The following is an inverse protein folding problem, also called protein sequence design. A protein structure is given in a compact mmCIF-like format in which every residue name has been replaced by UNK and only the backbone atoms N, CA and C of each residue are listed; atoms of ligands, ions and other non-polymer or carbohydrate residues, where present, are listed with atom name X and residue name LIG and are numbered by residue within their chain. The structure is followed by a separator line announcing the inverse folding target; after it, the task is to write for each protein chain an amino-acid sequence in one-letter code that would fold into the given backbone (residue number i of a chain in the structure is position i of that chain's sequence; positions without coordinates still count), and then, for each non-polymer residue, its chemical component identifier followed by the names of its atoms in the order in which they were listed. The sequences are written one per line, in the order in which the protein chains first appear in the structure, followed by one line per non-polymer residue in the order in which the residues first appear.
data_IF_929327345128
#
_entry.id   IF_929327345128
#
_cell.length_a   1.000
_cell.length_b   1.000
_cell.length_c   1.000
_cell.angle_alpha   90.00
_cell.angle_beta   90.00
_cell.angle_gamma   90.00
#
_symmetry.space_group_name_H-M   'P 1'
#
loop_
_entity.id
_entity.type
_entity.pdbx_description
1 polymer ?
#
# COMPACT_ATOMS: atom_id res chain seq x y z
N UNK A 1 -48.60 -1.37 40.95
CA UNK A 1 -49.46 -1.69 39.67
C UNK A 1 -48.79 -2.52 38.92
N UNK A 2 -49.00 -3.72 38.12
CA UNK A 2 -48.79 -4.31 36.97
C UNK A 2 -49.36 -3.73 35.79
N UNK A 3 -48.36 -3.59 34.80
CA UNK A 3 -48.97 -3.66 33.25
C UNK A 3 -48.65 -4.50 32.62
N UNK A 4 -48.93 -5.43 32.38
CA UNK A 4 -48.76 -6.98 31.30
C UNK A 4 -48.63 -6.31 30.40
N UNK A 5 -47.96 -6.92 29.38
CA UNK A 5 -47.73 -7.35 28.02
C UNK A 5 -49.04 -7.49 27.29
N UNK A 6 -49.89 -6.86 25.66
CA UNK A 6 -49.85 -7.89 24.62
C UNK A 6 -49.88 -7.66 23.21
N UNK A 7 -49.58 -8.64 22.21
CA UNK A 7 -48.66 -8.55 21.08
C UNK A 7 -50.31 -8.24 20.01
N UNK A 8 -49.44 -7.63 18.79
CA UNK A 8 -50.13 -8.51 17.99
C UNK A 8 -49.01 -7.85 16.71
N UNK A 9 -49.04 -9.07 15.72
CA UNK A 9 -48.23 -9.47 14.45
C UNK A 9 -49.38 -8.74 13.47
N UNK A 10 -48.69 -7.73 12.42
CA UNK A 10 -49.01 -9.03 10.81
C UNK A 10 -47.99 -7.51 10.06
N UNK A 11 -47.76 -8.55 8.40
CA UNK A 11 -47.07 -8.08 7.37
C UNK A 11 -47.74 -7.12 6.78
N UNK A 12 -47.06 -5.88 5.81
CA UNK A 12 -47.53 -6.18 4.29
C UNK A 12 -46.21 -6.11 3.56
N UNK A 13 -46.04 -7.22 2.56
CA UNK A 13 -45.03 -6.76 1.24
C UNK A 13 -45.93 -5.80 0.46
N UNK A 14 -45.69 -4.82 -0.22
CA UNK A 14 -45.59 -4.79 -1.93
C UNK A 14 -44.80 -4.14 -2.84
N UNK A 15 -44.64 -4.25 -4.00
CA UNK A 15 -43.61 -4.27 -5.52
C UNK A 15 -44.48 -2.79 -5.84
N UNK A 16 -43.77 -2.38 -6.35
CA UNK A 16 -44.20 -1.16 -7.65
C UNK A 16 -43.58 -1.70 -8.51
N UNK A 17 -44.11 -1.94 -10.25
CA UNK A 17 -43.71 -1.95 -11.12
C UNK A 17 -43.36 -0.55 -11.62
N UNK A 18 -42.47 -0.40 -12.67
CA UNK A 18 -42.12 0.35 -14.07
C UNK A 18 -42.02 -0.08 -15.20
N UNK A 19 -43.58 0.82 -15.52
CA UNK A 19 -43.77 0.48 -17.65
C UNK A 19 -42.64 1.16 -18.21
N UNK A 20 -42.74 0.41 -19.38
CA UNK A 20 -42.12 0.71 -20.84
C UNK A 20 -42.81 2.28 -21.07
N UNK A 21 -42.18 3.12 -21.90
CA UNK A 21 -42.59 3.76 -22.72
C UNK A 21 -42.10 4.02 -23.83
N UNK A 22 -42.29 3.52 -25.28
CA UNK A 22 -41.41 3.75 -26.36
C UNK A 22 -41.83 4.93 -26.57
N UNK A 23 -41.08 5.38 -27.92
CA UNK A 23 -41.19 5.62 -29.10
C UNK A 23 -39.79 5.59 -29.98
N UNK A 24 -40.59 5.72 -31.04
CA UNK A 24 -39.73 5.22 -32.37
C UNK A 24 -39.22 6.67 -33.28
N UNK A 25 -38.50 6.06 -34.25
CA UNK A 25 -38.25 6.85 -35.34
C UNK A 25 -36.67 5.84 -36.29
N UNK A 26 -37.39 5.79 -37.54
CA UNK A 26 -37.17 5.01 -38.80
C UNK A 26 -35.56 5.30 -39.17
N UNK A 27 -35.16 4.31 -39.53
CA UNK A 27 -33.74 3.63 -40.64
C UNK A 27 -33.57 2.75 -41.72
N UNK A 28 -34.16 2.27 -42.24
CA UNK A 28 -34.00 1.46 -42.76
C UNK A 28 -32.18 0.23 -43.33
N UNK A 29 -32.16 -0.77 -43.20
CA UNK A 29 -32.20 -2.61 -43.94
C UNK A 29 -30.99 -1.99 -44.56
N UNK A 30 -29.86 -3.04 -44.56
CA UNK A 30 -29.57 -4.35 -45.43
C UNK A 30 -29.13 -5.00 -44.88
N UNK A 31 -29.71 -6.37 -44.96
CA UNK A 31 -29.54 -7.73 -44.92
C UNK A 31 -28.15 -8.44 -45.44
N UNK A 32 -27.68 -9.20 -44.89
CA UNK A 32 -26.92 -10.40 -45.07
C UNK A 32 -27.01 -11.33 -44.29
N UNK A 33 -27.40 -12.28 -44.86
CA UNK A 33 -27.49 -14.04 -43.46
C UNK A 33 -26.65 -14.72 -44.13
N UNK A 34 -25.45 -15.02 -43.56
CA UNK A 34 -25.15 -16.25 -43.81
C UNK A 34 -25.10 -17.20 -42.51
N UNK A 35 -25.49 -18.51 -42.97
CA UNK A 35 -25.78 -19.99 -42.11
C UNK A 35 -24.27 -20.24 -41.67
N UNK A 36 -24.61 -21.05 -40.58
CA UNK A 36 -23.44 -22.52 -40.26
C UNK A 36 -22.24 -21.98 -40.31
N UNK A 37 -21.76 -22.43 -38.92
CA UNK A 37 -21.84 -23.63 -38.38
C UNK A 37 -20.99 -23.95 -36.82
N UNK A 38 -21.65 -25.05 -36.18
CA UNK A 38 -20.94 -25.68 -34.90
C UNK A 38 -19.77 -25.95 -35.49
N UNK A 39 -18.89 -25.87 -34.63
CA UNK A 39 -17.79 -27.35 -34.33
C UNK A 39 -18.09 -28.32 -33.12
N UNK A 40 -17.92 -29.37 -33.46
CA UNK A 40 -17.66 -30.42 -32.47
C UNK A 40 -16.61 -30.91 -30.95
N UNK A 41 -17.75 -31.45 -29.95
CA UNK A 41 -16.59 -32.33 -29.17
C UNK A 41 -15.92 -33.35 -29.76
N UNK A 42 -14.40 -33.01 -29.18
CA UNK A 42 -13.85 -33.76 -29.29
C UNK A 42 -13.07 -34.06 -28.37
N UNK A 43 -13.41 -35.53 -28.02
CA UNK A 43 -12.89 -36.69 -27.55
C UNK A 43 -11.57 -36.67 -26.49
N UNK A 44 -12.01 -37.41 -25.55
CA UNK A 44 -11.11 -37.45 -24.10
C UNK A 44 -9.64 -38.19 -24.49
N UNK A 45 -8.47 -38.12 -23.94
CA UNK A 45 -7.97 -39.48 -24.26
C UNK A 45 -7.67 -40.39 -23.08
N UNK A 46 -7.30 -41.56 -24.27
CA UNK A 46 -7.10 -42.85 -23.73
C UNK A 46 -5.74 -43.13 -23.04
N UNK A 47 -5.73 -43.92 -21.72
CA UNK A 47 -5.31 -44.03 -20.82
C UNK A 47 -3.82 -45.36 -21.16
N UNK A 48 -2.82 -45.44 -21.35
CA UNK A 48 -2.02 -46.14 -21.16
C UNK A 48 -1.76 -47.60 -20.29
N UNK A 49 -1.56 -48.72 -21.23
CA UNK A 49 -2.01 -49.99 -20.33
C UNK A 49 -1.11 -50.44 -19.21
N UNK A 50 -2.14 -51.38 -18.51
CA UNK A 50 -1.92 -51.72 -17.04
C UNK A 50 -0.58 -53.16 -17.36
N UNK A 51 0.79 -52.71 -16.75
CA UNK A 51 1.61 -53.47 -16.63
C UNK A 51 0.79 -54.87 -15.02
N UNK A 52 0.67 -55.99 -15.27
CA UNK A 52 0.49 -56.36 -13.93
C UNK A 52 1.90 -57.07 -13.87
N UNK A 53 2.23 -56.56 -12.39
CA UNK A 53 3.51 -57.03 -11.55
C UNK A 53 3.00 -58.02 -10.50
N UNK A 54 2.64 -59.46 -11.03
CA UNK A 54 2.57 -60.16 -9.23
C UNK A 54 4.02 -59.80 -8.48
N UNK A 55 2.91 -59.52 -6.91
CA UNK A 55 3.93 -59.29 -5.32
C UNK A 55 4.88 -60.35 -4.99
N UNK A 56 5.76 -60.43 -4.67
CA UNK A 56 6.42 -61.27 -3.48
C UNK A 56 7.39 -59.96 -2.46
N UNK A 57 7.11 -60.77 -0.93
CA UNK A 57 7.24 -59.97 0.44
C UNK A 57 8.38 -58.80 0.09
N UNK A 58 8.39 -57.91 1.37
CA UNK A 58 8.88 -57.64 2.87
C UNK A 58 10.16 -57.60 2.31
N UNK A 59 10.46 -56.00 2.23
CA UNK A 59 10.99 -55.63 3.68
C UNK A 59 11.13 -53.96 4.27
N UNK A 60 11.14 -53.83 5.18
CA UNK A 60 10.92 -52.53 6.04
C UNK A 60 12.45 -51.60 5.62
N UNK A 61 12.13 -50.29 5.14
CA UNK A 61 12.85 -48.98 5.15
C UNK A 61 12.00 -48.02 5.56
N UNK A 62 12.78 -47.38 6.55
CA UNK A 62 12.23 -46.02 7.00
C UNK A 62 13.25 -45.06 6.23
N UNK A 63 12.94 -44.35 4.94
CA UNK A 63 13.44 -43.35 4.16
C UNK A 63 12.80 -42.22 4.55
N UNK A 64 13.68 -41.86 5.78
CA UNK A 64 14.08 -40.48 5.93
C UNK A 64 14.04 -39.75 4.97
N UNK A 65 13.04 -39.16 3.82
CA UNK A 65 13.28 -38.32 3.05
C UNK A 65 13.76 -37.07 3.24
N UNK A 66 15.32 -36.94 3.14
CA UNK A 66 16.12 -35.69 3.62
C UNK A 66 15.70 -34.64 2.68
N UNK A 67 14.90 -33.77 2.64
CA UNK A 67 14.50 -33.08 2.25
C UNK A 67 16.12 -31.83 2.10
N UNK A 68 16.64 -32.09 0.97
CA UNK A 68 18.03 -31.51 0.74
C UNK A 68 17.78 -29.96 0.95
N UNK A 69 18.52 -29.06 1.74
CA UNK A 69 17.88 -27.60 1.95
C UNK A 69 18.07 -27.30 0.05
N UNK A 70 17.32 -25.91 -0.18
CA UNK A 70 16.79 -25.62 -1.30
C UNK A 70 18.09 -24.63 -1.94
N UNK A 71 18.75 -25.06 -2.83
CA UNK A 71 20.50 -24.13 -2.83
C UNK A 71 19.81 -22.98 -3.31
N UNK A 72 20.77 -22.09 -2.23
CA UNK A 72 20.68 -20.74 -3.17
C UNK A 72 20.65 -20.25 -4.32
N UNK A 73 20.11 -19.86 -5.21
CA UNK A 73 20.82 -19.55 -5.98
C UNK A 73 21.53 -18.61 -6.09
N UNK A 74 22.61 -18.48 -6.94
CA UNK A 74 24.08 -17.34 -6.73
C UNK A 74 23.52 -15.96 -6.98
N UNK A 75 22.76 -16.00 -8.17
CA UNK A 75 22.38 -14.38 -8.09
C UNK A 75 21.55 -14.26 -6.63
N UNK A 76 20.59 -14.79 -6.11
CA UNK A 76 20.18 -14.63 -4.95
C UNK A 76 20.69 -14.09 -3.56
N UNK A 77 22.53 -14.90 -4.01
CA UNK A 77 23.55 -14.39 -2.77
C UNK A 77 23.98 -12.98 -3.05
N UNK A 78 24.19 -13.15 -4.58
CA UNK A 78 24.65 -11.95 -4.84
C UNK A 78 23.88 -10.58 -4.51
N UNK A 79 22.44 -10.18 -4.69
CA UNK A 79 21.30 -9.43 -4.44
C UNK A 79 21.38 -9.24 -2.70
N UNK A 80 21.29 -10.51 -2.11
CA UNK A 80 21.84 -10.24 -0.63
C UNK A 80 22.55 -9.33 -0.37
N UNK A 81 23.88 -9.47 -1.22
CA UNK A 81 25.13 -9.07 -0.32
C UNK A 81 25.05 -7.41 -1.21
N UNK A 82 24.36 -7.06 -2.26
CA UNK A 82 24.61 -5.84 -3.01
C UNK A 82 23.61 -4.97 -1.87
N UNK A 83 22.26 -5.79 -1.51
CA UNK A 83 21.26 -5.04 -0.92
C UNK A 83 21.84 -4.65 0.87
N UNK A 84 22.70 -5.62 1.36
CA UNK A 84 23.36 -5.05 2.72
C UNK A 84 24.26 -4.39 2.66
N UNK A 85 25.41 -4.11 1.34
CA UNK A 85 26.23 -2.84 1.31
C UNK A 85 25.57 -1.60 1.21
N UNK A 86 24.44 -1.56 0.49
CA UNK A 86 24.01 -0.58 -0.20
C UNK A 86 23.20 0.12 1.04
N UNK A 87 22.31 -0.46 1.86
CA UNK A 87 22.00 -0.18 3.24
C UNK A 87 22.64 0.61 4.25
N UNK A 88 24.35 -0.45 4.05
CA UNK A 88 25.35 -0.16 4.78
C UNK A 88 26.06 0.89 4.83
N UNK A 89 26.09 1.27 3.29
CA UNK A 89 26.94 2.78 2.59
C UNK A 89 26.30 4.11 2.77
N UNK A 90 24.73 3.50 2.74
CA UNK A 90 23.94 5.17 2.29
C UNK A 90 24.09 6.20 1.51
N UNK A 91 25.06 6.01 0.54
CA UNK A 91 25.06 6.34 -0.34
C UNK A 91 24.19 7.46 -0.66
N UNK A 92 24.48 9.06 -0.55
CA UNK A 92 23.60 10.03 -0.99
C UNK A 92 23.80 10.81 -2.23
N UNK A 93 23.41 10.31 -3.24
CA UNK A 93 23.70 10.96 -4.71
C UNK A 93 23.33 12.53 -4.74
N UNK A 94 23.87 13.26 -5.47
CA UNK A 94 24.15 14.64 -5.65
C UNK A 94 24.32 15.57 -4.76
N UNK A 95 24.47 15.12 -3.57
CA UNK A 95 24.85 15.62 -2.18
C UNK A 95 25.72 16.94 -2.51
N UNK A 96 26.92 16.97 -2.97
CA UNK A 96 27.63 18.18 -3.99
C UNK A 96 27.21 19.51 -4.41
N UNK A 97 26.22 18.82 -5.30
CA UNK A 97 25.10 19.72 -6.12
C UNK A 97 24.44 19.83 -5.29
N UNK A 98 23.77 19.67 -3.90
CA UNK A 98 22.88 20.38 -3.52
C UNK A 98 23.04 20.34 -2.09
N UNK A 99 24.02 21.28 -1.91
CA UNK A 99 24.52 21.58 -0.63
C UNK A 99 23.56 22.40 1.08
N UNK A 100 22.55 23.17 -0.36
CA UNK A 100 21.64 23.96 0.38
C UNK A 100 20.91 23.15 1.62
N UNK A 101 20.66 22.11 1.54
CA UNK A 101 19.39 21.42 2.44
C UNK A 101 19.24 21.49 3.31
N UNK A 102 18.58 21.81 4.70
CA UNK A 102 19.20 22.07 6.19
C UNK A 102 18.64 20.98 6.76
N UNK A 103 19.42 20.59 7.85
CA UNK A 103 19.13 19.35 8.70
C UNK A 103 17.73 18.89 8.96
N UNK A 104 16.16 19.78 9.17
CA UNK A 104 15.46 19.38 9.35
C UNK A 104 14.36 19.68 8.56
N UNK A 105 14.97 20.04 7.11
CA UNK A 105 14.21 20.16 5.79
C UNK A 105 13.57 18.62 5.07
N UNK A 106 12.03 19.28 4.33
CA UNK A 106 11.38 17.51 4.40
C UNK A 106 12.11 17.02 3.65
N UNK A 107 11.94 15.50 4.25
CA UNK A 107 12.35 14.26 3.30
C UNK A 107 11.18 13.14 2.88
N UNK A 108 11.35 12.89 1.45
CA UNK A 108 9.92 12.32 1.13
C UNK A 108 11.07 10.78 0.79
N UNK A 109 9.95 10.02 1.26
CA UNK A 109 10.03 8.50 1.20
C UNK A 109 8.84 7.62 0.19
N UNK A 110 9.47 7.00 -0.69
CA UNK A 110 8.91 6.64 -1.87
C UNK A 110 8.58 5.04 -1.82
N UNK A 111 7.66 3.96 -1.55
CA UNK A 111 8.00 2.92 -1.48
C UNK A 111 7.63 2.30 -3.06
N UNK A 112 8.80 1.76 -3.43
CA UNK A 112 9.12 1.31 -4.74
C UNK A 112 8.92 -0.68 -4.83
N UNK A 113 7.97 -0.87 -5.22
CA UNK A 113 7.98 -2.24 -5.80
C UNK A 113 8.68 -2.74 -7.60
N UNK A 114 7.62 -2.46 -8.20
CA UNK A 114 8.49 -2.90 -9.81
C UNK A 114 7.70 -2.18 -11.04
N UNK A 115 7.11 -0.88 -10.88
CA UNK A 115 6.42 -0.30 -11.44
C UNK A 115 6.81 0.63 -12.40
N UNK A 116 8.09 0.27 -13.44
CA UNK A 116 9.03 1.88 -13.71
C UNK A 116 8.21 2.60 -14.65
N UNK A 117 7.15 2.76 -15.04
CA UNK A 117 6.32 3.55 -15.91
C UNK A 117 5.69 4.60 -14.96
N UNK A 118 4.75 4.17 -13.78
CA UNK A 118 4.26 5.04 -12.73
C UNK A 118 5.48 5.24 -12.04
N UNK A 119 6.63 5.36 -11.68
CA UNK A 119 7.68 5.83 -11.07
C UNK A 119 8.62 7.07 -11.93
N UNK A 120 8.46 6.59 -13.47
CA UNK A 120 8.51 8.23 -14.16
C UNK A 120 7.45 9.12 -14.29
N UNK A 121 6.72 8.68 -13.75
CA UNK A 121 5.53 9.68 -13.80
C UNK A 121 5.83 10.41 -12.46
N UNK A 122 5.93 9.55 -11.36
CA UNK A 122 6.11 10.63 -9.91
C UNK A 122 7.34 11.32 -10.05
N UNK A 123 8.54 10.45 -10.46
CA UNK A 123 9.84 11.16 -10.93
C UNK A 123 9.65 12.87 -11.53
N UNK A 124 8.65 12.46 -12.77
CA UNK A 124 8.42 13.96 -13.80
C UNK A 124 7.71 15.17 -13.30
N UNK A 125 6.60 14.28 -12.31
CA UNK A 125 6.05 15.03 -11.26
C UNK A 125 6.69 15.99 -9.74
N UNK A 126 7.62 14.80 -9.24
CA UNK A 126 8.82 15.48 -8.57
C UNK A 126 9.40 16.93 -9.21
N UNK A 127 10.31 16.27 -10.17
CA UNK A 127 10.84 17.71 -10.67
C UNK A 127 10.56 18.84 -11.75
N UNK A 128 8.89 19.03 -11.46
CA UNK A 128 8.11 19.71 -11.80
C UNK A 128 8.07 20.78 -10.59
N UNK A 129 8.29 20.39 -9.71
CA UNK A 129 7.69 20.77 -7.86
C UNK A 129 8.59 22.18 -7.23
N UNK A 130 8.22 23.09 -7.05
CA UNK A 130 9.31 24.02 -6.89
C UNK A 130 9.73 23.62 -5.23
N UNK A 131 11.00 23.87 -5.15
CA UNK A 131 11.99 23.86 -3.85
C UNK A 131 12.03 22.42 -3.69
N UNK A 132 11.74 21.43 -4.51
CA UNK A 132 12.37 20.74 -4.62
C UNK A 132 13.68 19.99 -4.69
N UNK A 133 14.56 20.90 -4.90
CA UNK A 133 16.24 20.82 -4.39
C UNK A 133 16.80 20.99 -3.49
N UNK A 134 15.84 21.22 -2.18
CA UNK A 134 16.12 21.29 -0.87
C UNK A 134 15.62 20.00 -0.07
N UNK A 135 15.21 18.64 -0.83
CA UNK A 135 14.64 17.67 0.22
C UNK A 135 15.66 16.66 0.40
N UNK A 136 15.33 16.09 0.94
CA UNK A 136 16.31 14.39 1.00
C UNK A 136 15.12 13.58 0.18
N UNK A 137 15.17 12.91 -1.06
CA UNK A 137 14.51 11.96 -1.63
C UNK A 137 15.11 10.10 -1.24
N UNK A 138 14.48 9.53 -0.72
CA UNK A 138 14.71 8.24 0.14
C UNK A 138 13.60 7.72 -1.22
N UNK A 139 13.90 6.63 -1.84
CA UNK A 139 13.48 5.25 -2.66
C UNK A 139 13.73 4.48 -1.68
N UNK A 140 13.15 3.29 -1.06
CA UNK A 140 12.65 2.40 -0.57
C UNK A 140 12.65 1.37 -1.42
N UNK A 141 12.86 0.25 -1.61
CA UNK A 141 13.13 -1.12 -2.77
C UNK A 141 12.92 -2.19 -2.21
N UNK A 142 11.54 -3.06 -2.47
CA UNK A 142 11.52 -4.51 -2.07
C UNK A 142 12.31 -5.55 -3.40
N UNK A 143 12.40 -4.79 -4.58
CA UNK A 143 13.03 -5.56 -6.01
C UNK A 143 13.99 -4.86 -6.72
N UNK A 144 15.12 -5.70 -6.42
CA UNK A 144 16.28 -4.86 -7.42
C UNK A 144 15.86 -5.11 -9.03
N UNK A 145 16.02 -4.22 -9.65
CA UNK A 145 15.39 -4.14 -11.10
C UNK A 145 16.38 -3.39 -11.79
N UNK A 146 16.98 -3.49 -12.83
CA UNK A 146 17.92 -2.63 -13.73
C UNK A 146 17.17 -1.28 -14.11
N UNK A 147 15.73 -1.33 -14.54
CA UNK A 147 14.74 -0.78 -14.95
C UNK A 147 14.91 0.51 -14.13
N UNK A 148 14.41 0.12 -12.86
CA UNK A 148 14.23 1.04 -11.75
C UNK A 148 15.08 1.87 -11.23
N UNK A 149 16.07 1.34 -11.11
CA UNK A 149 17.55 1.73 -11.11
C UNK A 149 18.20 2.95 -11.90
N UNK A 150 17.65 2.76 -12.92
CA UNK A 150 17.61 3.53 -14.04
C UNK A 150 16.98 4.81 -14.16
N UNK A 151 15.53 5.02 -13.12
CA UNK A 151 14.84 5.85 -13.46
C UNK A 151 15.33 6.53 -12.13
N UNK A 152 15.48 5.64 -11.11
CA UNK A 152 16.12 6.43 -10.01
C UNK A 152 17.67 7.01 -10.52
N UNK A 153 18.46 6.74 -11.09
CA UNK A 153 19.44 7.06 -11.76
C UNK A 153 19.10 8.42 -12.54
N UNK A 154 18.37 8.64 -13.04
CA UNK A 154 17.66 10.04 -13.55
C UNK A 154 17.31 11.23 -12.85
N UNK A 155 17.38 10.79 -11.53
CA UNK A 155 16.90 11.91 -10.50
C UNK A 155 18.86 12.83 -10.38
N UNK A 156 18.48 13.83 -10.93
CA UNK A 156 19.48 14.78 -10.43
C UNK A 156 19.05 16.59 -10.43
N UNK A 157 17.92 16.49 -9.49
CA UNK A 157 17.28 18.30 -8.78
C UNK A 157 17.71 17.96 -7.46
N UNK A 158 17.59 16.49 -6.66
CA UNK A 158 17.87 16.94 -5.46
C UNK A 158 18.80 15.80 -4.69
N UNK A 159 18.74 15.90 -3.56
CA UNK A 159 19.54 14.93 -2.66
C UNK A 159 18.83 13.46 -2.92
N UNK A 160 19.56 12.36 -3.47
CA UNK A 160 18.67 10.80 -3.05
C UNK A 160 19.78 9.82 -2.96
N UNK A 161 18.64 9.63 -1.88
CA UNK A 161 18.98 7.99 -1.32
C UNK A 161 18.21 6.25 -1.69
N UNK A 162 18.95 6.02 -1.67
CA UNK A 162 18.43 4.30 -2.06
C UNK A 162 18.69 3.52 -1.00
N UNK A 163 17.45 2.86 -0.44
CA UNK A 163 17.49 1.69 0.58
C UNK A 163 16.56 0.62 0.22
N UNK A 164 16.42 -0.69 0.57
CA UNK A 164 16.02 -2.02 0.03
C UNK A 164 15.89 -2.53 0.99
N UNK A 165 14.40 -3.30 0.89
CA UNK A 165 14.30 -3.78 2.01
C UNK A 165 14.64 -5.64 2.15
N UNK A 166 15.39 -5.59 3.08
CA UNK A 166 16.37 -6.85 3.06
C UNK A 166 15.71 -8.20 3.01
N UNK A 167 14.32 -8.50 3.13
CA UNK A 167 13.96 -9.40 3.64
C UNK A 167 12.46 -9.46 2.36
N UNK A 168 12.85 -9.11 1.11
CA UNK A 168 12.03 -9.18 0.13
C UNK A 168 11.95 -10.96 -0.34
N UNK A 169 10.66 -11.12 -0.90
CA UNK A 169 10.38 -12.17 -1.49
C UNK A 169 11.69 -12.43 -2.75
N UNK A 170 12.14 -11.57 -3.53
CA UNK A 170 13.21 -11.50 -4.42
C UNK A 170 14.58 -11.68 -4.09
N UNK A 171 14.80 -12.14 -2.69
CA UNK A 171 16.03 -12.42 -1.55
C UNK A 171 15.43 -13.95 -1.25
N UNK A 172 14.65 -13.74 -0.92
CA UNK A 172 14.56 -15.45 -0.03
C UNK A 172 12.96 -15.96 -0.61
N UNK A 173 13.37 -16.31 -2.36
CA UNK A 173 12.32 -16.79 -2.91
C UNK A 173 11.84 -18.16 -2.44
N UNK A 174 12.62 -19.15 -2.13
CA UNK A 174 12.13 -20.31 -1.77
C UNK A 174 12.00 -20.67 -0.04
N UNK A 175 12.22 -19.88 0.85
CA UNK A 175 11.86 -19.99 2.23
C UNK A 175 11.16 -18.44 2.59
N UNK A 176 10.73 -19.02 3.95
CA UNK A 176 9.88 -17.46 4.72
C UNK A 176 11.15 -16.39 4.39
N UNK A 177 11.08 -15.25 3.99
CA UNK A 177 9.58 -14.67 3.80
C UNK A 177 8.89 -14.97 2.44
N UNK A 178 9.92 -15.57 1.42
CA UNK A 178 9.13 -15.83 0.35
C UNK A 178 8.24 -17.08 0.34
N UNK A 179 8.32 -18.47 -0.69
CA UNK A 179 7.36 -19.14 -0.40
C UNK A 179 8.29 -20.68 -0.41
N UNK A 180 7.96 -21.10 1.16
CA UNK A 180 9.02 -22.22 1.52
C UNK A 180 7.77 -23.31 0.50
N UNK A 181 8.49 -24.30 0.05
CA UNK A 181 7.71 -25.61 -0.12
C UNK A 181 7.05 -26.15 0.98
N UNK A 182 7.03 -25.84 2.15
CA UNK A 182 6.20 -26.94 3.23
C UNK A 182 5.31 -25.88 3.59
N UNK A 183 4.78 -25.03 3.32
CA UNK A 183 3.89 -23.86 3.32
C UNK A 183 2.39 -24.57 2.93
N UNK A 184 1.36 -24.38 3.79
CA UNK A 184 0.07 -24.84 3.22
C UNK A 184 -0.45 -24.29 2.22
N UNK A 185 -1.09 -24.82 1.31
CA UNK A 185 -1.51 -23.93 0.56
C UNK A 185 -2.78 -23.08 0.50
N UNK A 186 -3.13 -21.95 0.20
CA UNK A 186 -3.94 -20.98 0.74
C UNK A 186 -5.67 -21.52 1.48
N UNK A 187 -5.93 -21.86 0.27
CA UNK A 187 -7.15 -22.46 0.51
C UNK A 187 -8.06 -23.96 1.12
N UNK A 188 -6.35 -24.31 1.35
CA UNK A 188 -6.54 -25.66 1.89
C UNK A 188 -7.73 -25.79 3.45
N UNK A 189 -8.43 -26.71 3.79
CA UNK A 189 -8.72 -26.41 4.42
C UNK A 189 -8.14 -26.76 5.70
N UNK A 190 -8.45 -26.17 7.49
CA UNK A 190 -7.54 -26.40 8.46
C UNK A 190 -7.37 -28.13 8.68
N UNK A 191 -7.89 -28.54 8.70
CA UNK A 191 -8.29 -29.98 9.13
C UNK A 191 -7.22 -30.55 8.51
N UNK A 192 -7.16 -30.64 7.05
CA UNK A 192 -6.39 -30.92 6.04
C UNK A 192 -5.53 -30.70 6.16
N UNK A 193 -5.00 -29.55 6.15
CA UNK A 193 -3.23 -28.78 6.21
C UNK A 193 -2.92 -29.40 7.93
N UNK A 194 -3.46 -29.94 9.05
CA UNK A 194 -3.20 -30.22 9.92
C UNK A 194 -2.57 -32.22 9.24
N UNK A 195 -3.50 -32.63 8.86
CA UNK A 195 -2.89 -34.06 8.41
C UNK A 195 -1.77 -33.85 7.42
N UNK A 196 -1.94 -33.09 6.39
CA UNK A 196 -0.62 -33.02 5.22
C UNK A 196 0.46 -32.20 6.46
N UNK A 197 0.17 -31.67 7.46
CA UNK A 197 1.39 -31.22 8.42
C UNK A 197 2.12 -30.36 7.80
N UNK A 198 2.03 -29.61 6.81
CA UNK A 198 2.63 -27.98 6.29
C UNK A 198 2.72 -27.05 7.73
N UNK A 199 3.66 -26.56 7.59
CA UNK A 199 4.71 -25.98 8.50
C UNK A 199 3.88 -24.82 8.95
N UNK A 200 2.91 -23.85 8.58
CA UNK A 200 1.52 -23.39 9.03
C UNK A 200 0.54 -23.31 9.38
N UNK A 201 -0.04 -25.31 9.19
CA UNK A 201 -1.28 -25.36 9.42
C UNK A 201 -2.14 -24.55 10.76
N UNK A 202 -1.32 -24.29 11.89
CA UNK A 202 -2.58 -24.16 13.28
C UNK A 202 -2.38 -22.62 13.25
N UNK A 203 -2.06 -22.04 11.83
CA UNK A 203 -2.05 -20.57 11.46
C UNK A 203 -2.55 -19.89 11.01
N UNK A 204 -4.14 -20.24 9.98
CA UNK A 204 -4.49 -19.48 9.33
C UNK A 204 -5.02 -17.99 9.31
N UNK A 205 -4.96 -16.78 8.77
CA UNK A 205 -6.35 -15.97 8.87
C UNK A 205 -7.25 -16.41 9.91
N UNK A 206 -8.16 -15.26 9.80
CA UNK A 206 -9.27 -15.15 10.57
C UNK A 206 -10.68 -15.37 9.44
N UNK A 207 -10.19 -16.32 8.31
CA UNK A 207 -11.21 -16.67 7.14
C UNK A 207 -10.83 -17.90 6.90
N UNK A 208 -9.63 -18.20 7.36
CA UNK A 208 -9.39 -19.89 7.54
C UNK A 208 -8.30 -20.02 6.16
N UNK A 209 -7.57 -19.03 5.66
CA UNK A 209 -6.60 -19.07 4.64
C UNK A 209 -5.31 -19.22 5.01
N UNK A 210 -4.37 -19.34 4.69
CA UNK A 210 -3.17 -19.60 4.96
C UNK A 210 -2.42 -18.47 3.88
N UNK A 211 -1.18 -18.04 4.58
CA UNK A 211 -0.19 -16.79 4.06
C UNK A 211 0.09 -17.11 2.35
N UNK A 212 -0.13 -15.89 1.77
CA UNK A 212 0.57 -15.94 0.61
C UNK A 212 1.87 -14.86 0.37
N UNK A 213 3.03 -15.16 0.29
CA UNK A 213 3.88 -14.34 0.87
C UNK A 213 3.68 -13.09 0.09
N UNK A 214 3.83 -13.14 -1.53
CA UNK A 214 3.54 -11.78 -2.25
C UNK A 214 2.38 -10.75 -1.51
N UNK A 215 1.45 -11.14 -1.18
CA UNK A 215 0.60 -10.25 -0.13
C UNK A 215 0.96 -9.38 1.40
N UNK A 216 1.85 -10.52 1.65
CA UNK A 216 2.34 -10.35 2.89
C UNK A 216 3.68 -9.02 2.44
N UNK A 217 4.11 -9.15 1.54
CA UNK A 217 5.69 -7.99 1.52
C UNK A 217 5.27 -7.07 1.51
N UNK A 218 4.09 -6.23 1.09
CA UNK A 218 3.99 -4.48 1.17
C UNK A 218 3.33 -4.55 2.97
N UNK A 219 3.48 -5.00 3.47
CA UNK A 219 2.93 -4.31 4.45
C UNK A 219 4.34 -4.65 5.43
N UNK A 220 5.43 -5.62 5.23
CA UNK A 220 6.12 -5.72 5.86
C UNK A 220 7.39 -4.60 5.39
N UNK A 221 7.26 -4.42 4.26
CA UNK A 221 7.84 -3.09 3.45
C UNK A 221 7.50 -2.28 3.68
N UNK A 222 6.65 -1.64 3.98
CA UNK A 222 6.20 -0.55 5.23
C UNK A 222 6.39 -0.02 6.27
N UNK A 223 6.48 -1.02 7.17
CA UNK A 223 6.79 -1.07 8.72
C UNK A 223 8.45 -0.80 8.82
N UNK A 224 8.99 -2.04 8.24
CA UNK A 224 10.63 -2.29 8.01
C UNK A 224 11.26 -0.86 7.26
N UNK A 225 10.40 0.12 6.27
CA UNK A 225 11.02 1.45 5.62
C UNK A 225 10.52 2.43 6.75
N UNK A 226 9.82 2.20 7.67
CA UNK A 226 9.37 3.24 8.58
C UNK A 226 10.39 3.40 9.53
N UNK A 227 10.41 1.87 10.63
CA UNK A 227 11.79 2.37 11.19
C UNK A 227 13.21 2.76 10.59
N UNK A 228 13.63 2.05 9.78
CA UNK A 228 15.02 2.20 9.06
C UNK A 228 15.00 3.43 8.46
N UNK A 229 14.09 4.69 7.99
CA UNK A 229 14.20 6.15 7.79
C UNK A 229 14.94 6.57 9.21
N UNK A 230 13.83 6.40 10.12
CA UNK A 230 13.95 7.54 10.97
C UNK A 230 14.87 7.08 12.59
N UNK A 231 15.28 5.77 12.23
CA UNK A 231 16.33 5.17 13.23
C UNK A 231 17.66 4.86 12.85
N UNK A 232 17.87 4.16 11.32
CA UNK A 232 18.95 4.05 11.01
C UNK A 232 19.27 4.89 9.89
N UNK A 233 18.85 5.60 9.04
CA UNK A 233 19.45 6.65 8.12
C UNK A 233 20.09 7.37 8.66
N UNK A 234 21.60 7.52 8.79
CA UNK A 234 22.61 8.19 9.63
C UNK A 234 22.26 9.80 8.82
N UNK A 235 21.71 10.44 7.97
CA UNK A 235 21.46 11.66 7.30
C UNK A 235 20.58 12.20 8.32
N UNK A 236 19.68 11.74 8.79
CA UNK A 236 18.20 11.51 9.47
C UNK A 236 18.53 11.39 11.26
N UNK A 237 19.99 11.72 11.59
CA UNK A 237 19.97 11.34 12.81
C UNK A 237 19.65 12.73 13.72
N UNK A 238 18.72 12.44 14.32
CA UNK A 238 17.94 13.71 15.74
C UNK A 238 17.08 14.43 14.54
N UNK A 239 16.84 14.34 13.58
CA UNK A 239 15.57 14.67 12.71
C UNK A 239 14.66 15.45 12.83
N UNK A 240 14.39 16.16 12.93
CA UNK A 240 12.54 17.29 13.49
C UNK A 240 11.93 17.62 12.45
N UNK A 241 11.95 17.23 11.61
CA UNK A 241 11.96 17.93 10.23
C UNK A 241 10.37 17.22 9.99
N UNK A 242 9.32 16.85 8.89
CA UNK A 242 8.76 16.08 8.48
C UNK A 242 9.26 15.07 7.58
N UNK A 243 8.68 13.96 7.66
CA UNK A 243 8.89 12.90 6.33
C UNK A 243 7.45 12.29 6.05
N UNK A 244 7.33 12.77 4.59
CA UNK A 244 6.37 12.43 3.68
C UNK A 244 6.33 11.12 3.00
N UNK A 245 5.09 9.96 3.34
CA UNK A 245 5.18 9.13 2.78
C UNK A 245 4.27 8.99 1.92
N UNK A 246 5.03 8.38 0.42
CA UNK A 246 4.46 8.05 -0.91
C UNK A 246 4.09 7.24 -1.64
N UNK A 247 4.38 6.63 -2.35
CA UNK A 247 3.70 5.64 -3.20
C UNK A 247 4.54 5.86 -4.81
N UNK A 248 4.85 4.73 -5.55
CA UNK A 248 5.65 5.13 -6.87
C UNK A 248 4.55 5.04 -7.85
N UNK A 249 3.49 4.74 -7.76
CA UNK A 249 2.02 5.57 -8.51
C UNK A 249 1.53 6.83 -8.05
N UNK A 250 2.04 7.25 -6.90
CA UNK A 250 1.56 8.80 -7.22
C UNK A 250 2.56 9.85 -7.79
N UNK A 251 1.40 11.02 -7.65
CA UNK A 251 2.16 12.42 -8.43
C UNK A 251 1.61 13.44 -8.14
N UNK A 252 2.80 14.18 -7.44
CA UNK A 252 2.58 15.33 -6.91
C UNK A 252 2.32 16.75 -7.89
N UNK A 253 1.52 17.28 -7.12
CA UNK A 253 1.45 19.32 -7.49
C UNK A 253 2.81 19.72 -7.49
N UNK A 254 2.85 21.12 -8.53
CA UNK A 254 3.73 21.63 -8.31
C UNK A 254 4.16 22.46 -7.44
N UNK A 255 3.59 22.28 -6.04
CA UNK A 255 3.10 23.40 -4.83
C UNK A 255 2.89 22.94 -3.31
N UNK A 256 3.61 21.34 -4.04
CA UNK A 256 3.21 20.27 -2.45
C UNK A 256 3.92 20.57 -1.28
N UNK A 257 5.47 21.16 -1.76
CA UNK A 257 6.40 21.50 -0.68
C UNK A 257 5.86 22.70 -0.04
N UNK A 258 5.24 23.89 -0.94
CA UNK A 258 5.20 24.65 -0.59
C UNK A 258 3.69 24.74 0.54
N UNK A 259 2.61 24.08 -0.03
CA UNK A 259 1.61 23.95 0.94
C UNK A 259 1.74 22.89 2.38
N UNK A 260 2.96 21.77 2.09
CA UNK A 260 3.70 21.70 3.57
C UNK A 260 3.98 22.14 4.44
N UNK A 261 4.59 23.32 4.54
CA UNK A 261 5.29 24.92 4.71
C UNK A 261 4.31 25.23 5.45
N UNK A 262 3.54 25.73 4.98
CA UNK A 262 2.08 26.61 5.59
C UNK A 262 1.46 25.49 6.16
N UNK A 263 0.77 24.37 5.97
CA UNK A 263 0.45 23.30 7.06
C UNK A 263 1.03 23.10 8.32
N UNK A 264 2.14 23.04 8.27
CA UNK A 264 3.03 22.61 9.76
C UNK A 264 2.81 24.11 10.39
N UNK A 265 3.15 25.02 9.95
CA UNK A 265 3.24 26.41 10.39
C UNK A 265 1.66 26.34 10.90
N UNK A 266 0.47 26.38 10.15
CA UNK A 266 -1.17 26.31 10.94
C UNK A 266 -1.06 24.93 11.79
N UNK A 267 -0.58 24.19 11.80
CA UNK A 267 -0.74 23.29 12.83
C UNK A 267 -0.16 23.39 14.22
N UNK A 268 1.15 24.51 13.83
CA UNK A 268 1.28 24.53 15.21
C UNK A 268 0.73 26.05 16.05
N UNK A 269 0.09 26.39 15.11
CA UNK A 269 -0.57 28.18 16.06
C UNK A 269 -2.29 27.18 15.88
N UNK A 270 -2.83 26.43 15.35
CA UNK A 270 -3.96 26.17 15.09
C UNK A 270 -4.80 24.43 15.23
N UNK A 271 -3.36 23.35 15.41
CA UNK A 271 -4.20 22.46 15.23
C UNK A 271 -3.04 21.74 16.06
N UNK A 272 -2.29 22.21 17.09
CA UNK A 272 -1.31 21.06 17.62
C UNK A 272 -1.75 20.20 18.56
N UNK A 273 -2.97 19.62 18.13
CA UNK A 273 -3.56 18.06 18.82
C UNK A 273 -3.67 16.93 16.97
N UNK A 274 -3.07 17.57 15.90
CA UNK A 274 -3.38 16.86 14.67
C UNK A 274 -1.62 16.24 14.70
N UNK A 275 -1.77 15.18 14.65
CA UNK A 275 -1.09 14.46 14.53
C UNK A 275 -0.23 13.93 12.87
N UNK A 276 -1.19 14.57 11.84
CA UNK A 276 -1.01 14.09 10.59
C UNK A 276 -0.83 15.35 10.02
N UNK A 277 -0.18 15.17 8.73
CA UNK A 277 -0.23 16.31 7.76
C UNK A 277 -0.34 15.14 6.25
N UNK A 278 -2.01 15.39 5.38
CA UNK A 278 -2.19 14.98 4.28
C UNK A 278 -2.41 15.81 3.06
N UNK A 279 -1.36 15.04 2.54
CA UNK A 279 -1.64 16.13 1.30
C UNK A 279 -2.64 16.39 0.41
N UNK A 280 -3.83 15.48 0.46
CA UNK A 280 -5.09 15.10 0.19
C UNK A 280 -5.74 13.79 0.54
N UNK A 281 -7.03 13.51 -0.42
CA UNK A 281 -7.83 12.69 -0.53
C UNK A 281 -8.02 12.36 -1.76
N UNK A 282 -8.76 10.94 -2.07
CA UNK A 282 -9.26 10.67 -3.29
C UNK A 282 -10.16 11.56 -4.34
N UNK A 283 -11.26 11.94 -3.18
CA UNK A 283 -12.04 12.73 -3.70
C UNK A 283 -12.12 13.35 -5.00
N UNK A 284 -13.05 13.86 -6.04
CA UNK A 284 -12.95 14.59 -7.26
C UNK A 284 -12.75 16.23 -7.01
N UNK A 285 -11.98 16.36 -7.51
CA UNK A 285 -11.16 17.50 -7.76
C UNK A 285 -11.62 18.85 -8.14
N UNK A 286 -11.98 19.45 -7.16
CA UNK A 286 -12.10 20.83 -7.77
C UNK A 286 -11.07 22.12 -6.98
N UNK A 287 -10.18 22.72 -7.54
CA UNK A 287 -9.25 23.56 -7.06
C UNK A 287 -10.49 24.77 -6.57
N UNK A 288 -11.19 25.22 -6.96
CA UNK A 288 -11.98 26.77 -7.62
C UNK A 288 -12.55 26.48 -5.91
N UNK A 289 -12.40 27.65 -5.02
CA UNK A 289 -12.52 27.77 -3.56
C UNK A 289 -12.09 27.16 -2.40
N UNK A 290 -11.15 25.88 -3.21
CA UNK A 290 -10.70 25.06 -2.12
C UNK A 290 -9.01 24.85 -2.12
N UNK A 291 -8.19 25.65 -2.90
CA UNK A 291 -6.61 25.50 -2.85
C UNK A 291 -5.72 25.62 -1.84
N UNK A 292 -6.71 26.56 -0.68
CA UNK A 292 -6.14 27.33 -0.22
C UNK A 292 -7.14 26.91 1.65
N UNK A 293 -7.67 25.90 1.45
CA UNK A 293 -8.12 25.39 2.65
C UNK A 293 -7.75 24.01 3.02
N UNK A 294 -8.28 23.40 3.98
CA UNK A 294 -7.58 22.34 4.92
C UNK A 294 -8.72 22.05 5.44
N UNK A 295 -8.67 20.85 6.26
CA UNK A 295 -9.97 19.93 7.26
C UNK A 295 -9.02 19.80 8.22
N UNK A 296 -9.85 19.57 9.94
CA UNK A 296 -9.43 18.49 10.11
C UNK A 296 -10.63 17.84 11.14
N UNK A 297 -9.51 16.20 10.38
CA UNK A 297 -10.62 14.89 10.35
C UNK A 297 -10.27 13.97 11.10
N UNK A 298 -10.60 12.77 11.52
CA UNK A 298 -10.09 11.87 11.87
C UNK A 298 -9.75 10.93 10.52
N UNK A 299 -8.40 10.78 10.85
CA UNK A 299 -7.59 9.81 9.84
C UNK A 299 -8.42 8.30 10.00
N UNK A 300 -8.47 8.23 8.02
CA UNK A 300 -9.24 6.96 7.78
C UNK A 300 -8.60 6.33 6.41
N UNK A 301 -8.03 5.33 6.72
CA UNK A 301 -7.09 4.62 6.15
C UNK A 301 -7.58 4.48 4.16
N UNK A 302 -8.91 4.68 3.56
CA UNK A 302 -9.34 4.60 2.84
C UNK A 302 -9.39 6.01 2.01
N UNK A 303 -9.02 7.23 2.75
CA UNK A 303 -9.54 8.94 2.50
C UNK A 303 -7.81 9.09 2.73
N UNK A 304 -7.09 8.99 3.98
CA UNK A 304 -5.87 9.28 3.86
C UNK A 304 -4.31 8.45 4.13
N UNK A 305 -4.70 7.93 3.23
CA UNK A 305 -3.56 6.73 3.09
C UNK A 305 -2.25 7.31 2.29
N UNK A 306 -2.78 8.24 1.21
CA UNK A 306 -2.14 8.98 -0.14
C UNK A 306 -1.41 10.34 0.84
N UNK A 307 -0.03 10.10 0.95
CA UNK A 307 0.73 11.78 1.03
C UNK A 307 0.59 12.08 2.49
N UNK A 308 1.02 11.21 3.12
CA UNK A 308 1.02 10.87 4.99
C UNK A 308 2.45 11.98 5.47
N UNK A 309 2.43 13.12 5.74
CA UNK A 309 3.60 13.75 6.58
C UNK A 309 3.78 13.35 7.90
N UNK A 310 4.48 12.81 8.71
CA UNK A 310 4.69 12.60 10.10
C UNK A 310 5.65 13.34 10.84
N UNK A 311 5.57 13.45 12.05
CA UNK A 311 6.86 14.11 12.85
C UNK A 311 7.33 12.96 13.64
N UNK A 312 8.34 13.04 14.25
CA UNK A 312 9.29 12.04 15.38
C UNK A 312 8.59 11.23 16.28
N UNK A 313 7.48 12.34 16.70
CA UNK A 313 6.63 12.50 17.50
C UNK A 313 5.59 11.61 17.86
N UNK A 314 4.80 11.23 16.04
CA UNK A 314 3.94 10.88 15.91
C UNK A 314 4.85 9.29 15.30
N UNK A 315 6.15 9.47 15.18
CA UNK A 315 6.67 7.96 14.71
C UNK A 315 6.68 7.68 16.13
N UNK A 316 7.16 7.82 17.12
CA UNK A 316 7.40 7.12 18.35
C UNK A 316 6.23 6.80 19.07
N UNK A 317 5.41 7.48 18.65
CA UNK A 317 3.52 7.02 18.89
C UNK A 317 3.56 5.33 18.17
N UNK A 318 3.77 4.93 16.98
CA UNK A 318 3.39 4.75 16.20
C UNK A 318 4.31 3.34 16.50
N UNK A 319 5.90 3.30 16.92
CA UNK A 319 6.49 2.10 17.14
C UNK A 319 6.54 1.04 18.22
N UNK A 320 5.55 2.53 19.23
CA UNK A 320 5.50 1.90 20.77
C UNK A 320 4.15 0.76 20.21
N UNK A 321 3.60 1.02 19.13
CA UNK A 321 2.35 0.14 19.02
C UNK A 321 2.97 -0.84 18.20
N UNK A 322 4.10 -1.68 17.62
CA UNK A 322 4.93 -2.87 16.89
C UNK A 322 4.06 -3.83 17.21
N UNK A 323 3.76 -4.34 18.28
CA UNK A 323 3.39 -5.74 18.36
C UNK A 323 1.65 -5.44 17.73
N UNK A 324 1.02 -4.92 18.19
CA UNK A 324 -0.46 -4.29 17.89
C UNK A 324 -0.15 -4.39 16.11
N UNK A 325 0.41 -3.42 15.68
CA UNK A 325 0.76 -3.19 14.40
C UNK A 325 1.34 -5.22 13.68
N UNK A 326 1.63 -5.65 13.71
CA UNK A 326 2.48 -6.93 13.31
C UNK A 326 1.67 -8.05 13.69
N UNK A 327 0.61 -8.24 14.91
CA UNK A 327 -0.19 -9.19 14.88
C UNK A 327 -1.90 -9.26 14.56
N UNK A 328 -2.30 -7.60 14.13
CA UNK A 328 -3.65 -7.65 13.68
C UNK A 328 -3.58 -8.02 12.09
N UNK A 329 -4.51 -9.21 12.24
CA UNK A 329 -4.40 -9.94 10.82
C UNK A 329 -5.53 -9.01 9.87
N UNK A 330 -4.56 -8.34 9.36
CA UNK A 330 -4.75 -7.19 8.20
C UNK A 330 -3.19 -7.07 7.56
N UNK A 331 -3.37 -7.74 6.11
CA UNK A 331 -2.00 -7.71 5.23
C UNK A 331 -2.11 -6.15 4.69
N UNK A 332 -3.10 -5.16 4.75
CA UNK A 332 -2.75 -4.35 4.90
C UNK A 332 -2.56 -3.43 5.98
N UNK A 333 -1.28 -2.28 5.05
CA UNK A 333 -0.65 -1.70 6.42
C UNK A 333 -1.89 -0.31 6.79
N UNK A 334 -2.38 0.27 5.70
CA UNK A 334 -3.44 1.66 6.09
C UNK A 334 -4.28 0.93 6.96
N UNK A 335 -4.91 0.03 6.66
CA UNK A 335 -6.03 -0.96 7.99
C UNK A 335 -5.64 -1.37 8.81
N UNK A 336 -4.02 -1.83 9.13
CA UNK A 336 -3.54 -1.63 10.10
C UNK A 336 -3.39 -0.41 11.35
N UNK A 337 -3.09 0.59 10.15
CA UNK A 337 -2.73 1.89 11.23
C UNK A 337 -4.01 2.50 11.48
N UNK A 338 -4.86 2.04 10.81
CA UNK A 338 -6.60 2.75 11.10
C UNK A 338 -7.07 1.64 12.41
N UNK A 339 -6.55 0.56 12.61
CA UNK A 339 -6.82 0.04 13.83
C UNK A 339 -5.93 0.03 14.95
N UNK A 340 -4.74 0.56 14.57
CA UNK A 340 -3.74 1.13 15.83
C UNK A 340 -4.63 2.83 16.61
N UNK A 341 -5.44 3.18 15.84
CA UNK A 341 -5.95 4.53 16.11
C UNK A 341 -7.18 3.76 17.24
N UNK A 342 -7.51 3.14 17.28
CA UNK A 342 -8.41 2.56 18.19
C UNK A 342 -8.26 1.82 19.28
N UNK A 343 -7.14 0.90 19.06
CA UNK A 343 -6.66 0.00 19.73
C UNK A 343 -5.31 -0.15 20.55
N UNK A 344 -4.56 0.79 20.36
CA UNK A 344 -3.26 0.94 20.71
C UNK A 344 -2.47 2.37 21.06
N UNK A 345 -3.14 3.45 19.92
CA UNK A 345 -2.41 4.58 20.05
C UNK A 345 -3.17 5.58 21.20
N UNK A 346 -2.53 6.10 22.09
CA UNK A 346 -2.82 7.32 23.25
C UNK A 346 -4.55 7.72 22.71
N UNK A 347 -4.71 8.19 21.26
CA UNK A 347 -5.86 8.59 20.81
C UNK A 347 -6.02 8.21 19.15
N UNK A 348 -7.41 8.47 19.18
CA UNK A 348 -6.90 8.39 17.86
C UNK A 348 -6.29 9.41 16.90
N UNK A 349 -6.29 9.38 15.46
CA UNK A 349 -4.80 10.17 14.67
C UNK A 349 -6.14 11.15 14.24
N UNK A 350 -5.79 12.68 14.59
CA UNK A 350 -6.19 13.78 13.66
C UNK A 350 -5.44 14.10 12.21
N UNK A 351 -5.77 14.44 11.97
CA UNK A 351 -5.54 14.57 10.14
C UNK A 351 -5.60 15.79 10.13
N UNK A 352 -4.77 17.03 9.74
CA UNK A 352 -4.69 18.06 8.56
C UNK A 352 -4.71 17.73 7.63
N UNK A 353 -5.88 17.62 6.30
CA UNK A 353 -5.98 17.48 4.97
C UNK A 353 -6.43 18.51 4.14
N UNK A 354 -5.49 18.75 2.67
CA UNK A 354 -5.52 19.20 1.64
C UNK A 354 -7.40 19.25 1.26
N UNK A 355 -8.34 20.28 1.07
CA UNK A 355 -9.35 19.83 0.44
C UNK A 355 -8.93 20.04 -1.28
N UNK A 356 -7.73 20.78 -1.42
CA UNK A 356 -7.67 20.72 -2.97
C UNK A 356 -6.07 19.46 -3.03
N UNK A 357 -6.60 18.67 -3.40
CA UNK A 357 -5.37 17.27 -3.37
C UNK A 357 -3.71 17.82 -3.79
N UNK A 358 -2.40 18.01 -2.89
CA UNK A 358 -1.67 18.08 -3.24
C UNK A 358 -1.01 16.72 -3.86
N UNK A 359 -1.41 15.54 -4.23
CA UNK A 359 -1.14 14.70 -4.38
C UNK A 359 -1.88 13.08 -5.39
N UNK A 360 -2.12 12.93 -6.12
CA UNK A 360 -3.02 11.84 -6.99
C UNK A 360 -2.41 10.43 -6.98
N UNK A 361 -3.68 9.65 -7.01
CA UNK A 361 -3.02 7.95 -7.15
C UNK A 361 -2.80 7.84 -8.79
N UNK A 362 -1.91 8.18 -9.50
CA UNK A 362 -1.94 7.23 -11.22
C UNK A 362 -2.22 6.17 -11.21
N UNK A 363 -2.13 5.36 -10.68
CA UNK A 363 -2.31 3.70 -10.11
C UNK A 363 -4.41 3.49 -10.60
N UNK A 364 -4.90 4.16 -10.15
CA UNK A 364 -6.34 4.07 -9.73
C UNK A 364 -6.93 4.33 -11.60
N UNK A 365 -7.00 3.26 -11.75
CA UNK A 365 -8.20 3.11 -13.05
C UNK A 365 -9.34 2.60 -12.68
N UNK A 366 -10.89 3.28 -11.85
CA UNK A 366 -11.30 2.63 -11.25
C UNK A 366 -11.79 0.99 -11.64
N UNK A 367 -11.83 0.70 -10.46
CA UNK A 367 -11.94 -1.29 -10.63
C UNK A 367 -13.06 -2.11 -11.44
N UNK A 368 -13.90 -1.12 -11.83
CA UNK A 368 -15.23 -1.80 -12.98
C UNK A 368 -15.24 -1.86 -14.38
N UNK A 369 -13.92 -1.23 -15.09
CA UNK A 369 -14.28 -1.16 -16.44
C UNK A 369 -12.90 -2.29 -16.86
N UNK A 370 -13.21 -3.42 -17.44
CA UNK A 370 -12.95 -4.26 -18.08
C UNK A 370 -11.38 -4.00 -18.74
N UNK A 371 -10.36 -4.70 -18.11
CA UNK A 371 -9.10 -4.73 -18.65
C UNK A 371 -8.85 -3.98 -19.57
N UNK A 372 -9.05 -3.01 -19.89
CA UNK A 372 -8.41 -1.88 -20.77
C UNK A 372 -7.40 -1.24 -19.71
N UNK A 373 -5.76 -1.82 -19.57
CA UNK A 373 -4.84 -1.43 -19.45
C UNK A 373 -4.62 0.00 -18.90
N UNK A 374 -4.74 0.37 -17.29
CA UNK A 374 -4.35 1.93 -16.82
C UNK A 374 -3.00 2.26 -17.91
N UNK A 375 -3.53 3.16 -18.72
CA UNK A 375 -2.36 3.28 -19.79
C UNK A 375 -1.84 4.60 -18.81
N UNK A 376 -0.55 4.83 -17.88
CA UNK A 376 -0.05 5.47 -17.06
C UNK A 376 -0.37 7.55 -18.18
N UNK A 377 0.45 7.32 -19.08
CA UNK A 377 0.07 8.13 -19.76
C UNK A 377 -1.64 8.84 -20.09
N UNK A 378 -2.30 8.33 -20.15
CA UNK A 378 -3.60 8.99 -20.40
C UNK A 378 -4.14 9.30 -18.56
N UNK A 379 -3.57 8.69 -17.39
CA UNK A 379 -3.52 9.60 -16.34
C UNK A 379 -2.67 10.62 -16.09
N UNK A 380 -1.60 10.85 -16.25
CA UNK A 380 -0.79 11.56 -16.25
C UNK A 380 -1.27 12.85 -17.09
N UNK A 381 -2.18 12.74 -18.37
CA UNK A 381 -2.68 13.99 -18.78
C UNK A 381 -3.88 14.50 -18.39
N UNK A 382 -4.65 13.37 -17.54
CA UNK A 382 -5.91 14.51 -16.84
C UNK A 382 -5.20 14.62 -15.62
N UNK A 383 -4.67 14.31 -15.29
CA UNK A 383 -3.76 14.85 -13.54
C UNK A 383 -2.85 16.93 -14.13
N UNK A 384 -2.10 16.24 -15.57
CA UNK A 384 -1.88 17.61 -16.26
C UNK A 384 -2.76 18.62 -15.94
N UNK A 385 -4.04 17.86 -17.06
CA UNK A 385 -5.05 18.96 -17.03
C UNK A 385 -5.71 19.75 -16.13
N UNK A 386 -5.48 18.98 -15.25
CA UNK A 386 -6.62 19.44 -13.73
C UNK A 386 -5.60 20.41 -13.55
N UNK A 387 -4.01 19.95 -13.14
CA UNK A 387 -3.10 21.22 -12.47
C UNK A 387 -2.54 22.63 -13.62
N UNK A 388 -2.85 22.32 -14.53
CA UNK A 388 -3.17 23.25 -15.44
C UNK A 388 -3.53 24.53 -15.40
N UNK A 389 -5.42 24.11 -15.68
CA UNK A 389 -6.47 24.80 -15.52
C UNK A 389 -6.28 25.11 -13.97
N UNK A 390 -5.52 25.02 -13.07
CA UNK A 390 -6.13 25.32 -11.52
C UNK A 390 -4.41 26.16 -11.35
N UNK A 391 -3.73 26.85 -12.07
CA UNK A 391 -2.45 26.73 -11.94
C UNK A 391 -2.25 28.40 -11.22
N UNK A 392 -3.43 29.44 -11.25
CA UNK A 392 -3.76 30.34 -10.80
C UNK A 392 -4.20 30.11 -8.80
N UNK A 393 -4.22 28.98 -8.50
CA UNK A 393 -4.54 28.83 -7.48
C UNK A 393 -3.40 28.36 -6.51
N UNK A 394 -2.87 27.56 -7.20
CA UNK A 394 -1.49 26.84 -6.64
C UNK A 394 -0.72 27.91 -5.71
N UNK A 395 0.18 27.60 -5.11
CA UNK A 395 1.02 28.54 -4.25
C UNK A 395 0.02 29.74 -3.29
N UNK A 396 -0.97 29.19 -2.12
CA UNK A 396 -1.75 30.09 -1.91
C UNK A 396 -0.53 30.82 -0.76
N UNK A 397 -1.32 32.11 -0.45
CA UNK A 397 -0.19 32.96 0.76
C UNK A 397 -0.47 32.55 2.41
N UNK A 398 -1.91 31.62 2.30
CA UNK A 398 -2.19 31.11 3.58
C UNK A 398 -3.00 30.28 3.42
N UNK A 399 -3.17 29.79 4.33
CA UNK A 399 -4.65 28.46 4.32
C UNK A 399 -5.47 29.00 5.64
N UNK A 400 -6.86 28.11 5.46
CA UNK A 400 -7.68 28.16 6.37
C UNK A 400 -8.34 27.02 6.59
N UNK A 401 -8.52 26.96 8.25
CA UNK A 401 -9.12 25.30 8.71
C UNK A 401 -10.68 25.55 8.48
N UNK A 402 -11.04 24.73 7.66
CA UNK A 402 -12.35 25.61 7.54
C UNK A 402 -13.16 23.88 8.02
N UNK A 403 -13.55 23.31 8.56
CA UNK A 403 -13.86 22.24 8.94
C UNK A 403 -12.80 21.49 9.86
N UNK A 404 -13.35 21.04 10.95
CA UNK A 404 -13.02 20.85 12.29
C UNK A 404 -13.55 19.17 12.75
N UNK A 405 -13.44 18.35 13.66
CA UNK A 405 -14.30 17.30 14.07
C UNK A 405 -14.70 18.03 15.41
N UNK A 406 -15.61 17.92 16.08
CA UNK A 406 -16.30 18.07 16.78
C UNK A 406 -15.69 17.92 18.00
N UNK A 407 -15.46 19.00 18.97
CA UNK A 407 -14.70 19.47 20.65
C UNK A 407 -14.64 17.83 21.23
N UNK A 408 -15.82 16.92 21.39
CA UNK A 408 -16.36 16.31 22.42
C UNK A 408 -16.31 15.01 22.28
N UNK A 409 -14.77 14.74 21.07
CA UNK A 409 -13.97 13.21 20.79
C UNK A 409 -15.20 12.63 20.25
N UNK A 410 -16.38 13.10 19.53
CA UNK A 410 -17.15 11.80 19.08
C UNK A 410 -16.70 12.30 17.51
N UNK A 411 -16.03 11.32 16.85
CA UNK A 411 -15.09 11.70 15.74
C UNK A 411 -14.40 10.76 15.24
N UNK A 412 -13.83 9.91 16.18
CA UNK A 412 -12.89 8.42 16.10
C UNK A 412 -13.74 7.78 15.12
N UNK A 413 -12.45 6.52 13.81
CA UNK A 413 -13.11 6.36 13.12
C UNK A 413 -13.54 4.68 13.79
N UNK A 414 -14.61 4.22 13.29
CA UNK A 414 -15.31 2.69 14.13
C UNK A 414 -13.63 1.86 13.33
N UNK A 415 -14.25 0.37 14.94
CA UNK A 415 -13.04 0.09 14.26
C UNK A 415 -13.10 -1.14 12.45
N UNK A 416 -12.41 -1.51 11.98
CA UNK A 416 -12.34 -1.96 10.42
C UNK A 416 -13.09 -3.55 10.99
N UNK A 417 -13.45 -3.95 10.15
CA UNK A 417 -13.64 -5.47 9.76
C UNK A 417 -11.96 -6.40 9.23
N UNK A 418 -11.79 -6.79 9.78
CA UNK A 418 -9.94 -7.45 9.19
C UNK A 418 -10.71 -7.73 7.83
N UNK A 419 -9.30 -7.41 7.11
CA UNK A 419 -8.96 -7.94 5.69
C UNK A 419 -8.69 -9.68 5.74
N UNK A 420 -8.32 -9.84 6.55
CA UNK A 420 -7.16 -11.79 6.89
C UNK A 420 -5.92 -11.44 6.17
N UNK A 421 -5.44 -12.59 5.63
CA UNK A 421 -4.42 -12.69 4.71
C UNK A 421 -2.92 -12.30 5.41
N UNK A 422 -3.07 -12.05 7.88
CA UNK A 422 -1.56 -11.78 7.94
C UNK A 422 -1.82 -12.46 9.32
N UNK A 423 -2.21 -13.93 9.36
CA UNK A 423 -2.66 -14.76 10.32
C UNK A 423 -1.22 -15.40 10.20
N UNK A 424 -0.21 -15.84 10.18
CA UNK A 424 0.63 -16.52 10.07
C UNK A 424 1.82 -15.56 10.73
N UNK A 425 2.38 -16.48 12.07
CA UNK A 425 3.03 -16.28 13.13
C UNK A 425 4.17 -15.76 12.51
N UNK A 426 5.19 -16.30 11.53
CA UNK A 426 6.56 -16.14 10.79
C UNK A 426 6.18 -14.54 10.14
N UNK A 427 5.37 -14.44 9.93
CA UNK A 427 4.81 -12.74 9.74
C UNK A 427 4.75 -12.06 10.69
N UNK A 428 4.14 -12.03 11.83
CA UNK A 428 4.50 -11.61 12.91
C UNK A 428 5.78 -10.95 13.48
N UNK A 429 6.37 -12.34 13.87
CA UNK A 429 7.51 -12.14 14.08
C UNK A 429 8.51 -11.57 13.39
N UNK A 430 8.71 -11.52 11.90
CA UNK A 430 9.56 -10.63 11.32
C UNK A 430 9.11 -9.26 10.97
N UNK A 431 7.97 -8.99 11.49
CA UNK A 431 7.59 -7.50 11.80
C UNK A 431 8.17 -6.83 13.04
N UNK A 432 7.77 -7.81 14.26
CA UNK A 432 7.76 -7.43 15.50
C UNK A 432 9.72 -7.55 15.11
N UNK A 433 10.76 -8.20 14.69
CA UNK A 433 12.12 -7.82 14.36
C UNK A 433 13.00 -6.67 13.92
N UNK A 434 12.23 -5.80 13.46
CA UNK A 434 12.16 -4.58 12.44
C UNK A 434 13.12 -3.90 13.26
N UNK A 435 12.28 -3.56 14.64
CA UNK A 435 12.78 -3.19 15.60
C UNK A 435 13.81 -3.18 16.55
N UNK A 436 14.59 -4.32 16.27
CA UNK A 436 15.78 -4.56 17.00
C UNK A 436 16.67 -5.24 16.18
N UNK A 437 16.62 -5.63 14.89
CA UNK A 437 17.24 -6.28 14.02
C UNK A 437 18.23 -4.47 13.61
N UNK A 438 19.75 -4.88 13.23
CA UNK A 438 20.47 -4.00 13.04
C UNK A 438 20.91 -3.64 11.26
#
# INVERSE_FOLDING_TARGET
KNITLQFSKEFPKEFEAVKRSSSSSSGSLNNHIQLQATPAVSRAPVPPPIIQVNGTHLDNAKDEAKINKPEVDNATLVYRGIVFQLNFDQTIRNEDKYKTRQKDDLVVVVQVHNRPDYLKLLVDSLRKARGVESILLIFSHDYWSPEINKVVASVDFCQVLQIFFPFSIQLYPQEFPGNDPRDCPRDIPKKDALKLGCINAEYPDSFGHYREAKFSQTKHHWWWKLHFVWDRVRALKDHQGLVLLIEEDHYLSPDFIHLLKLMKALRREQCTDCDILSLGSYSHIGYSSKANKVEVKAWKSTEHNMGMALSRETYHKLIQCTDTFCTYDDYNWDWSLQHLTVACLPSYWKVMVSEAPRIFHAGDCGMHHKKASCMPISQKTKIENILQSSGNQLFPKNLLITKRLPANGAGGVAPHVKNGGWGDIRDHELCKSYVRLQ
#
